data_IF_488737558613
#
_entry.id   IF_488737558613
#
_cell.length_a   1.000
_cell.length_b   1.000
_cell.length_c   1.000
_cell.angle_alpha   90.00
_cell.angle_beta   90.00
_cell.angle_gamma   90.00
#
_symmetry.space_group_name_H-M   'P 1'
#
loop_
_entity.id
_entity.type
_entity.pdbx_description
1 polymer ?
#
# COMPACT_ATOMS: atom_id res chain seq x y z
N UNK A 1 1.81 32.48 28.76
CA UNK A 1 1.78 32.14 27.32
C UNK A 1 1.42 30.35 27.06
N UNK A 2 0.41 29.97 27.40
CA UNK A 2 0.22 28.47 27.34
C UNK A 2 0.24 27.80 25.66
N UNK A 3 0.94 27.43 24.98
CA UNK A 3 1.02 27.41 23.70
C UNK A 3 0.47 25.49 23.81
N UNK A 4 -0.76 25.55 23.35
CA UNK A 4 -1.65 24.58 23.12
C UNK A 4 -1.23 23.80 21.96
N UNK A 5 -0.43 22.66 21.89
CA UNK A 5 0.10 22.04 20.93
C UNK A 5 -1.43 21.00 20.68
N UNK A 6 -2.19 21.82 19.32
CA UNK A 6 -2.98 19.98 19.26
C UNK A 6 -2.42 19.12 18.67
N UNK A 7 -2.08 18.26 19.09
CA UNK A 7 -1.26 16.96 18.82
C UNK A 7 -2.50 16.80 17.78
N UNK A 8 -2.61 16.80 16.38
CA UNK A 8 -3.04 16.25 15.54
C UNK A 8 -3.14 14.55 15.54
N UNK A 9 -4.54 13.45 16.13
CA UNK A 9 -3.49 12.18 15.73
C UNK A 9 -4.35 11.80 14.45
N UNK A 10 -3.13 10.77 14.31
CA UNK A 10 -3.41 10.10 12.90
C UNK A 10 -4.61 8.95 12.62
N UNK A 11 -5.36 9.08 11.52
CA UNK A 11 -6.62 8.43 11.94
C UNK A 11 -6.07 7.19 10.80
N UNK A 12 -6.42 5.62 11.51
CA UNK A 12 -5.97 4.98 10.49
C UNK A 12 -6.91 4.65 9.03
N UNK A 13 -6.23 4.49 7.93
CA UNK A 13 -7.23 4.37 6.88
C UNK A 13 -7.82 2.75 6.94
N UNK A 14 -9.19 2.14 6.25
CA UNK A 14 -9.66 1.01 6.13
C UNK A 14 -8.73 0.57 4.93
N UNK A 15 -8.60 -0.57 4.93
CA UNK A 15 -7.79 -1.27 4.05
C UNK A 15 -8.75 -2.87 2.94
N UNK A 16 -9.57 -2.13 2.33
CA UNK A 16 -10.45 -2.67 2.04
C UNK A 16 -9.68 -3.97 1.00
N UNK A 17 -8.31 -4.08 -0.14
CA UNK A 17 -7.98 -4.93 -0.48
C UNK A 17 -6.31 -5.00 -0.30
N UNK A 18 -5.82 -5.89 -0.46
CA UNK A 18 -4.76 -6.87 -0.44
C UNK A 18 -4.37 -7.19 -2.35
N UNK A 19 -3.66 -6.83 -2.49
CA UNK A 19 -2.68 -7.37 -3.94
C UNK A 19 -1.51 -7.31 -3.95
N UNK A 20 -1.03 -8.61 -4.44
CA UNK A 20 0.54 -9.55 -3.72
C UNK A 20 0.56 -10.30 -5.05
N UNK A 21 1.88 -10.42 -4.92
CA UNK A 21 2.80 -11.48 -5.90
C UNK A 21 2.42 -12.73 -5.64
N UNK A 22 1.98 -13.74 -6.18
CA UNK A 22 2.35 -15.01 -5.58
C UNK A 22 3.56 -15.66 -5.98
N UNK A 23 3.69 -16.36 -4.99
CA UNK A 23 4.98 -17.05 -4.95
C UNK A 23 4.93 -18.66 -4.46
N UNK A 24 5.52 -19.77 -4.03
CA UNK A 24 5.61 -20.95 -3.87
C UNK A 24 6.11 -20.34 -1.96
N UNK A 25 5.48 -21.14 -1.28
CA UNK A 25 5.72 -20.75 0.31
C UNK A 25 4.82 -19.54 0.99
N UNK A 26 4.52 -18.26 0.04
CA UNK A 26 3.69 -17.73 0.68
C UNK A 26 2.43 -17.72 0.60
N UNK A 27 2.47 -17.97 2.08
CA UNK A 27 0.53 -17.80 2.77
C UNK A 27 -0.06 -16.25 2.59
N UNK A 28 -1.02 -16.36 1.72
CA UNK A 28 -1.77 -14.63 1.47
C UNK A 28 -1.71 -14.05 2.49
N UNK A 29 -3.03 -14.95 3.74
CA UNK A 29 -3.34 -14.79 4.78
C UNK A 29 -2.48 -14.10 5.87
N UNK A 30 -1.28 -14.33 5.70
CA UNK A 30 -0.42 -13.37 6.61
C UNK A 30 0.03 -12.12 6.22
N UNK A 31 -0.24 -11.63 5.34
CA UNK A 31 0.07 -10.44 4.64
C UNK A 31 -1.08 -9.58 5.49
N UNK A 32 -0.42 -8.74 5.79
CA UNK A 32 -1.23 -7.59 6.18
C UNK A 32 -0.13 -6.22 6.90
N UNK A 33 -1.44 -5.05 6.31
CA UNK A 33 -0.35 -3.41 6.56
C UNK A 33 -1.26 -2.62 7.17
N UNK A 34 -0.76 -1.74 7.49
CA UNK A 34 -1.49 -0.07 8.23
C UNK A 34 -1.35 0.91 6.99
N UNK A 35 -2.10 1.72 6.97
CA UNK A 35 -2.30 3.31 6.44
C UNK A 35 -2.33 4.10 7.53
N UNK A 36 -1.91 5.08 8.54
CA UNK A 36 -2.50 5.80 9.29
C UNK A 36 -1.96 7.11 8.35
N UNK A 37 -2.77 8.02 8.29
CA UNK A 37 -3.62 9.68 7.66
C UNK A 37 -3.55 10.94 8.81
N UNK A 38 -3.03 11.51 8.28
CA UNK A 38 -3.28 13.16 8.66
C UNK A 38 -2.98 14.03 7.60
N UNK A 39 -4.07 15.17 7.71
CA UNK A 39 -3.92 16.28 6.54
C UNK A 39 -4.09 17.36 7.37
N UNK A 40 -2.93 18.65 6.82
CA UNK A 40 -2.99 19.71 7.87
C UNK A 40 -2.46 20.77 6.51
N UNK A 41 -2.66 21.91 6.33
CA UNK A 41 -2.15 22.60 5.50
C UNK A 41 -1.68 22.36 4.04
N UNK A 42 -2.25 21.67 3.54
CA UNK A 42 -2.44 21.20 2.03
C UNK A 42 -1.88 19.67 2.06
N UNK A 43 -0.89 19.09 2.81
CA UNK A 43 -0.09 18.09 3.19
C UNK A 43 -0.86 16.90 3.86
N UNK A 44 -1.26 15.86 3.54
CA UNK A 44 -1.61 14.51 3.57
C UNK A 44 -0.27 14.23 3.82
N UNK A 45 -0.32 13.04 4.89
CA UNK A 45 0.83 12.86 5.52
C UNK A 45 0.12 10.93 5.63
N UNK A 46 0.69 10.27 4.98
CA UNK A 46 0.35 8.62 5.07
C UNK A 46 1.84 8.29 5.85
N UNK A 47 1.33 7.23 6.63
CA UNK A 47 2.38 5.93 7.56
C UNK A 47 1.79 4.48 7.08
N UNK A 48 2.96 4.36 6.09
CA UNK A 48 2.52 3.04 5.85
C UNK A 48 3.42 2.19 6.35
N UNK A 49 3.04 0.84 6.96
CA UNK A 49 3.84 0.30 7.99
C UNK A 49 3.27 -1.16 7.66
N UNK A 50 4.10 -2.14 7.26
CA UNK A 50 4.31 -3.55 7.34
C UNK A 50 3.69 -4.69 8.48
N UNK A 51 2.79 -4.84 8.60
CA UNK A 51 1.84 -5.54 10.24
C UNK A 51 2.02 -7.20 9.59
N UNK A 52 2.93 -7.04 8.55
CA UNK A 52 2.54 -9.09 8.14
C UNK A 52 2.95 -9.70 8.89
N UNK A 53 2.19 -10.88 9.63
CA UNK A 53 2.68 -11.88 10.45
C UNK A 53 4.05 -12.90 9.93
N UNK A 54 4.91 -13.77 10.56
CA UNK A 54 6.30 -14.13 9.78
C UNK A 54 5.81 -15.17 9.06
N UNK A 55 5.87 -14.80 7.71
CA UNK A 55 5.80 -15.76 7.05
C UNK A 55 6.30 -17.14 6.16
N UNK A 56 7.77 -17.26 7.34
CA UNK A 56 8.20 -18.66 7.23
C UNK A 56 9.74 -18.48 6.23
N UNK A 57 9.44 -19.72 5.36
CA UNK A 57 10.70 -19.56 4.27
C UNK A 57 9.88 -19.44 3.11
N UNK A 58 9.93 -18.53 2.44
CA UNK A 58 9.40 -18.46 0.92
C UNK A 58 10.31 -18.22 -0.11
N UNK A 59 10.09 -18.68 -1.44
CA UNK A 59 10.77 -18.73 -2.10
C UNK A 59 11.64 -17.15 -3.04
N UNK A 60 10.49 -16.42 -2.98
CA UNK A 60 10.72 -14.84 -3.00
C UNK A 60 10.23 -14.22 -2.02
N UNK A 61 11.54 -13.72 -1.62
CA UNK A 61 11.47 -12.68 -0.20
C UNK A 61 10.83 -11.34 -0.66
N UNK A 62 11.11 -11.43 -1.66
CA UNK A 62 10.23 -9.94 -2.76
C UNK A 62 8.65 -9.82 -2.12
N UNK A 63 8.45 -11.02 -2.31
CA UNK A 63 6.22 -11.13 -2.46
C UNK A 63 6.30 -10.74 -0.54
N UNK A 64 7.34 -10.78 0.25
CA UNK A 64 6.81 -10.50 1.51
C UNK A 64 6.90 -8.82 2.14
N UNK A 65 7.23 -7.97 1.42
CA UNK A 65 8.00 -6.44 0.78
C UNK A 65 6.11 -6.09 0.47
N UNK A 66 6.22 -4.53 1.45
CA UNK A 66 4.82 -3.48 1.70
C UNK A 66 5.37 -2.97 0.56
N UNK A 67 4.90 -2.80 -0.77
CA UNK A 67 5.71 -2.11 -1.71
C UNK A 67 4.50 -0.79 -2.14
N UNK A 68 3.50 -1.04 -1.87
CA UNK A 68 2.52 0.24 -1.94
C UNK A 68 1.33 0.17 -1.56
N UNK A 69 0.47 1.65 -1.78
CA UNK A 69 -1.04 1.56 -1.31
C UNK A 69 -1.16 2.50 -2.62
N UNK A 70 -2.94 2.32 -2.95
CA UNK A 70 -3.43 2.63 -3.70
C UNK A 70 -4.74 3.34 -3.26
N UNK A 71 -5.26 4.69 -3.10
CA UNK A 71 -6.62 5.26 -2.65
C UNK A 71 -6.70 6.61 -3.46
N UNK A 72 -8.33 6.60 -3.20
CA UNK A 72 -8.68 7.95 -4.28
C UNK A 72 -8.47 8.83 -3.78
N UNK A 73 -8.83 10.00 -4.82
CA UNK A 73 -9.24 11.47 -4.05
C UNK A 73 -9.94 12.40 -4.66
N UNK A 74 -10.49 13.18 -3.76
CA UNK A 74 -11.70 13.52 -3.75
C UNK A 74 -11.46 14.80 -5.39
N UNK A 75 -12.30 14.55 -6.36
CA UNK A 75 -12.61 15.35 -8.04
C UNK A 75 -11.87 16.44 -7.59
N UNK A 76 -10.65 16.52 -8.66
CA UNK A 76 -10.55 18.20 -8.44
C UNK A 76 -9.20 18.07 -8.01
N UNK A 77 -8.81 17.22 -6.52
CA UNK A 77 -7.91 16.62 -5.72
C UNK A 77 -6.47 16.25 -6.68
N UNK A 78 -5.30 16.94 -6.47
CA UNK A 78 -4.23 16.37 -7.57
C UNK A 78 -3.15 16.37 -6.08
N UNK A 79 -1.76 15.45 -6.23
CA UNK A 79 -0.57 15.23 -5.69
C UNK A 79 0.27 16.47 -6.60
N UNK A 80 0.73 17.33 -6.41
CA UNK A 80 1.93 18.11 -7.05
C UNK A 80 3.25 18.07 -6.49
N UNK A 81 3.71 16.88 -5.06
CA UNK A 81 4.85 16.84 -4.98
C UNK A 81 4.72 15.84 -3.98
N UNK A 82 5.49 16.02 -2.65
CA UNK A 82 5.77 15.26 -1.63
C UNK A 82 7.61 15.21 -1.16
N UNK A 83 7.50 14.16 0.06
CA UNK A 83 8.45 13.37 0.48
C UNK A 83 7.85 12.01 1.47
N UNK A 84 9.34 11.67 1.32
CA UNK A 84 9.45 9.89 1.59
C UNK A 84 10.59 9.96 2.58
N UNK A 85 10.11 9.64 4.14
CA UNK A 85 10.98 9.88 5.14
C UNK A 85 10.92 8.04 6.09
N UNK A 86 11.85 7.72 6.77
CA UNK A 86 12.21 6.41 7.57
C UNK A 86 11.81 7.28 8.97
N UNK A 87 10.45 6.81 9.68
CA UNK A 87 10.74 7.14 11.17
C UNK A 87 11.12 6.73 12.57
N UNK A 88 11.31 7.63 13.20
CA UNK A 88 12.20 6.89 14.36
C UNK A 88 12.08 5.55 14.40
N UNK A 89 12.51 4.20 14.86
CA UNK A 89 12.20 3.28 15.27
C UNK A 89 11.97 2.27 13.90
N UNK A 90 12.22 2.44 12.88
CA UNK A 90 12.55 1.64 11.18
C UNK A 90 13.65 2.22 10.90
N UNK A 91 14.35 0.93 10.14
CA UNK A 91 15.45 0.76 9.73
C UNK A 91 15.47 0.47 8.61
N UNK A 92 16.74 1.23 7.50
CA UNK A 92 17.01 1.24 6.45
C UNK A 92 18.61 -0.55 6.11
N UNK A 93 17.79 -1.07 5.47
CA UNK A 93 19.02 -2.55 5.53
C UNK A 93 19.57 -2.38 3.99
N UNK A 94 20.97 -2.85 3.97
CA UNK A 94 21.95 -2.32 3.20
C UNK A 94 21.91 -1.24 2.45
N UNK A 95 21.62 -0.43 3.24
CA UNK A 95 21.86 1.15 2.06
C UNK A 95 23.60 1.00 1.61
N UNK A 96 22.75 1.82 -0.23
CA UNK A 96 24.21 1.77 -0.74
C UNK A 96 24.80 3.37 0.16
N UNK A 97 26.25 3.57 -0.36
CA UNK A 97 26.86 4.82 0.23
C UNK A 97 26.27 6.37 0.44
N UNK A 98 25.75 6.45 -0.97
CA UNK A 98 24.43 7.66 -1.13
C UNK A 98 23.33 6.82 -1.28
N UNK A 99 21.94 7.73 -1.17
CA UNK A 99 20.72 7.18 -1.08
C UNK A 99 19.46 8.04 -1.17
N UNK A 100 18.85 8.58 -2.01
CA UNK A 100 17.44 9.19 -2.05
C UNK A 100 16.35 8.11 -1.74
N UNK A 101 16.03 8.34 -0.70
CA UNK A 101 14.08 8.00 -0.76
C UNK A 101 12.98 8.34 -1.88
N UNK A 102 13.38 9.76 -2.22
CA UNK A 102 12.53 10.46 -2.67
C UNK A 102 12.69 10.06 -4.49
N UNK A 103 13.85 9.46 -4.72
CA UNK A 103 13.99 8.36 -5.97
C UNK A 103 13.48 7.31 -5.82
N UNK A 104 13.16 6.31 -5.16
CA UNK A 104 12.88 5.29 -4.79
C UNK A 104 11.29 4.83 -4.57
N UNK A 105 10.56 5.98 -4.48
CA UNK A 105 9.31 6.08 -3.95
C UNK A 105 8.61 6.84 -5.35
N UNK A 106 7.45 6.55 -5.48
CA UNK A 106 6.61 7.41 -6.52
C UNK A 106 5.02 7.70 -6.33
N UNK A 107 4.30 8.51 -7.28
CA UNK A 107 3.02 7.93 -7.39
C UNK A 107 2.71 8.22 -8.75
N UNK A 108 1.48 7.81 -9.02
CA UNK A 108 0.84 8.17 -10.21
C UNK A 108 -0.68 7.87 -9.99
N UNK A 109 -1.44 8.14 -11.30
CA UNK A 109 -2.99 8.30 -11.01
C UNK A 109 -3.39 6.78 -12.06
N UNK A 110 -4.34 6.49 -11.72
CA UNK A 110 -5.51 5.95 -12.80
C UNK A 110 -4.96 5.08 -13.62
N UNK A 111 -4.60 3.64 -12.88
CA UNK A 111 -3.96 2.64 -13.53
C UNK A 111 -4.50 1.02 -12.41
N UNK A 112 -4.71 0.02 -12.76
CA UNK A 112 -4.79 -1.46 -12.42
C UNK A 112 -3.48 -1.54 -11.26
N UNK A 113 -3.45 -2.61 -10.58
CA UNK A 113 -4.55 -3.14 -10.12
C UNK A 113 -5.27 -2.74 -9.10
N UNK A 114 -4.89 -1.63 -8.69
CA UNK A 114 -6.16 -0.82 -8.12
C UNK A 114 -7.59 -0.14 -8.58
N UNK A 115 -8.35 0.05 -8.33
CA UNK A 115 -9.85 0.33 -8.82
C UNK A 115 -9.12 1.54 -9.94
N UNK A 116 -9.82 1.52 -11.39
CA UNK A 116 -9.83 2.62 -11.72
C UNK A 116 -10.11 3.92 -11.18
N UNK A 117 -9.34 5.16 -11.56
CA UNK A 117 -9.30 6.25 -10.87
C UNK A 117 -8.07 6.72 -9.60
N UNK A 118 -7.89 5.26 -9.03
CA UNK A 118 -7.28 5.38 -7.80
C UNK A 118 -5.40 6.53 -7.87
N UNK A 119 -5.20 6.97 -6.70
CA UNK A 119 -3.69 7.26 -6.78
C UNK A 119 -2.94 6.03 -6.43
N UNK A 120 -1.74 5.76 -7.14
CA UNK A 120 -1.02 4.67 -6.77
C UNK A 120 0.31 5.37 -5.87
N UNK A 121 0.66 4.83 -5.07
CA UNK A 121 2.16 5.03 -4.50
C UNK A 121 2.48 3.83 -4.14
N UNK A 122 4.06 3.95 -4.65
CA UNK A 122 5.02 2.80 -4.05
C UNK A 122 6.06 2.82 -4.67
N UNK A 123 7.20 1.62 -4.34
CA UNK A 123 8.25 1.44 -4.71
C UNK A 123 8.62 1.82 -6.72
N UNK A 124 9.35 2.27 -6.66
CA UNK A 124 9.88 2.73 -8.53
C UNK A 124 10.31 1.95 -8.91
N UNK A 125 11.38 0.72 -8.06
CA UNK A 125 12.05 -0.62 -8.71
C UNK A 125 11.34 -1.85 -8.75
N UNK A 126 9.50 -1.84 -8.99
CA UNK A 126 8.77 -2.66 -9.64
C UNK A 126 9.16 -2.71 -11.11
N UNK A 127 9.55 -3.84 -11.24
CA UNK A 127 9.46 -4.16 -12.55
C UNK A 127 8.00 -4.12 -13.18
N UNK A 128 7.78 -3.64 -13.58
CA UNK A 128 6.75 -3.42 -15.44
C UNK A 128 5.51 -4.83 -15.22
N UNK A 129 4.63 -5.09 -14.53
CA UNK A 129 3.29 -5.12 -15.33
C UNK A 129 1.93 -3.88 -15.65
N UNK A 130 1.66 -4.19 -14.00
CA UNK A 130 0.72 -3.34 -13.91
C UNK A 130 0.82 -2.11 -12.66
N UNK A 131 1.36 -2.27 -11.86
CA UNK A 131 1.58 -1.27 -11.10
C UNK A 131 2.50 0.23 -11.49
N UNK A 132 3.90 0.12 -12.36
CA UNK A 132 4.49 0.30 -12.55
C UNK A 132 4.69 1.37 -14.22
N UNK A 133 3.50 0.83 -14.72
CA UNK A 133 2.45 1.75 -15.61
C UNK A 133 1.71 2.78 -15.26
N UNK A 134 1.57 3.16 -13.23
CA UNK A 134 1.12 4.00 -12.77
C UNK A 134 1.79 4.63 -12.07
N UNK A 135 2.68 4.42 -12.04
CA UNK A 135 3.87 5.51 -11.12
C UNK A 135 4.56 6.33 -12.37
N UNK A 136 4.06 7.52 -12.46
CA UNK A 136 4.75 8.64 -13.46
C UNK A 136 5.55 9.56 -13.34
N UNK A 137 5.44 9.60 -11.41
CA UNK A 137 6.47 10.82 -11.04
C UNK A 137 7.16 10.04 -10.03
N UNK A 138 8.75 10.85 -9.25
CA UNK A 138 9.17 10.63 -8.62
C UNK A 138 9.10 11.50 -7.13
N UNK A 139 9.38 11.44 -6.18
CA UNK A 139 8.94 12.62 -5.00
C UNK A 139 10.21 13.66 -5.10
N UNK A 140 10.84 13.49 -6.39
CA UNK A 140 12.38 14.67 -7.06
C UNK A 140 11.30 15.46 -8.02
N UNK A 141 10.47 14.83 -8.63
CA UNK A 141 9.31 15.74 -9.50
C UNK A 141 10.20 15.02 -11.10
N UNK A 142 10.68 13.95 -10.98
CA UNK A 142 10.98 13.53 -12.19
C UNK A 142 10.17 13.15 -13.10
N UNK A 143 10.11 12.81 -14.08
CA UNK A 143 8.92 12.52 -15.13
C UNK A 143 8.92 10.87 -15.58
N UNK A 144 10.26 10.37 -15.50
CA UNK A 144 10.74 8.83 -15.59
C UNK A 144 11.82 8.35 -14.19
N UNK A 145 10.59 7.39 -14.09
CA UNK A 145 11.44 6.54 -12.26
C UNK A 145 12.87 6.24 -13.33
N UNK A 146 13.96 6.37 -12.72
CA UNK A 146 15.02 5.40 -13.63
C UNK A 146 14.72 3.74 -13.46
N UNK A 147 14.42 3.53 -15.35
CA UNK A 147 14.72 2.24 -15.30
C UNK A 147 15.17 1.05 -14.49
N UNK A 148 14.83 0.45 -13.53
CA UNK A 148 15.75 0.04 -12.91
C UNK A 148 15.15 -1.05 -12.24
N UNK A 149 14.76 -2.66 -12.07
CA UNK A 149 15.63 -3.39 -11.53
C UNK A 149 14.64 -4.31 -11.09
N UNK A 150 14.93 -5.77 -11.24
CA UNK A 150 14.10 -6.70 -10.98
C UNK A 150 14.38 -6.84 -9.40
N UNK A 151 12.55 -6.88 -9.12
CA UNK A 151 12.48 -6.59 -7.52
C UNK A 151 12.15 -5.67 -6.77
N UNK A 152 11.16 -5.56 -6.14
CA UNK A 152 10.68 -4.47 -5.04
C UNK A 152 11.53 -4.15 -3.63
N UNK A 153 12.62 -3.43 -4.30
CA UNK A 153 13.64 -2.57 -3.66
C UNK A 153 13.19 -1.66 -2.85
N UNK A 154 13.50 -1.18 -1.37
CA UNK A 154 12.89 -0.38 -0.90
C UNK A 154 11.43 -0.52 -0.52
N UNK A 155 10.94 -1.39 -0.57
CA UNK A 155 9.51 -2.01 -0.20
C UNK A 155 9.64 -2.55 1.58
N UNK A 156 8.72 -2.55 2.18
CA UNK A 156 8.51 -2.54 3.44
C UNK A 156 8.53 -4.04 3.78
N UNK A 157 9.52 -4.45 5.10
CA UNK A 157 9.63 -5.92 5.44
C UNK A 157 8.89 -5.42 6.99
N UNK A 158 8.11 -6.46 7.10
CA UNK A 158 7.07 -6.41 8.92
C UNK A 158 8.87 -7.02 9.50
N UNK A 159 8.71 -5.76 11.02
CA UNK A 159 9.36 -6.02 11.87
C UNK A 159 9.55 -7.92 12.43
N UNK A 160 8.72 -8.83 12.10
CA UNK A 160 8.12 -10.09 12.61
C UNK A 160 9.28 -10.98 11.72
N UNK A 161 9.44 -10.43 10.54
CA UNK A 161 9.81 -11.13 9.65
C UNK A 161 11.81 -11.36 9.70
N UNK A 162 12.45 -12.74 9.58
CA UNK A 162 13.82 -12.94 9.91
C UNK A 162 13.92 -12.86 8.55
N UNK A 163 15.49 -11.65 8.79
CA UNK A 163 16.01 -11.31 7.59
C UNK A 163 17.39 -11.89 7.62
N UNK A 164 17.10 -12.59 6.36
CA UNK A 164 18.79 -13.18 6.16
C UNK A 164 19.01 -12.78 4.20
N UNK A 165 18.86 -12.03 3.90
CA UNK A 165 18.78 -11.61 2.00
C UNK A 165 19.73 -10.81 2.19
N UNK A 166 21.19 -11.28 1.95
CA UNK A 166 22.28 -10.27 1.36
C UNK A 166 22.32 -9.34 0.25
N UNK A 167 22.66 -8.34 0.30
CA UNK A 167 22.46 -7.59 -0.68
C UNK A 167 21.01 -6.71 -1.43
N UNK A 168 20.10 -7.29 -0.83
CA UNK A 168 18.91 -6.36 -1.11
C UNK A 168 18.70 -5.08 0.17
N UNK A 169 18.15 -3.92 -0.56
CA UNK A 169 17.69 -2.60 0.39
C UNK A 169 16.37 -2.55 0.00
N UNK A 170 15.69 -2.82 1.80
CA UNK A 170 14.55 -2.52 2.51
C UNK A 170 14.69 -2.17 3.70
N UNK A 171 13.32 -1.49 4.00
CA UNK A 171 13.07 -1.00 5.27
C UNK A 171 12.02 -1.64 6.01
N UNK A 172 12.87 -1.78 7.05
CA UNK A 172 11.84 -2.56 8.26
C UNK A 172 10.78 -1.83 8.90
N UNK A 173 9.77 -2.28 8.76
CA UNK A 173 8.26 -1.27 9.52
C UNK A 173 8.15 -0.64 8.68
N UNK A 174 8.15 0.51 8.87
CA UNK A 174 7.51 1.46 8.25
C UNK A 174 8.17 2.78 7.73
N UNK A 175 7.25 3.35 7.08
CA UNK A 175 7.76 4.69 6.04
C UNK A 175 6.86 5.57 6.36
N UNK A 176 6.83 7.35 6.37
CA UNK A 176 6.27 8.22 6.30
C UNK A 176 6.39 9.24 5.13
N UNK A 177 5.02 8.86 4.37
CA UNK A 177 4.72 10.20 3.03
C UNK A 177 4.22 11.11 3.39
N UNK A 178 4.63 11.86 2.28
CA UNK A 178 3.91 13.53 3.05
C UNK A 178 3.82 13.85 1.21
N UNK A 179 2.26 14.36 1.22
CA UNK A 179 1.94 14.83 -0.29
C UNK A 179 1.42 16.07 -0.13
N UNK A 180 1.62 16.75 -1.24
CA UNK A 180 1.64 18.36 -0.73
C UNK A 180 0.26 17.95 -2.58
N UNK A 181 -0.68 18.52 -1.74
CA UNK A 181 -2.53 18.35 -2.44
C UNK A 181 -2.64 19.90 -2.95
N UNK A 182 -2.77 19.77 -3.92
CA UNK A 182 -4.13 20.98 -4.54
C UNK A 182 -4.81 20.90 -4.97
N UNK A 183 -6.14 21.39 -4.60
CA UNK A 183 -7.43 21.54 -5.51
C UNK A 183 -8.16 21.33 -4.05
N UNK A 184 -8.04 20.98 -3.05
CA UNK A 184 -8.61 20.83 -1.79
C UNK A 184 -8.98 21.34 -0.72
N UNK A 185 -10.22 21.71 -0.45
CA UNK A 185 -10.13 23.03 0.97
C UNK A 185 -11.48 22.60 2.08
N UNK A 186 -11.43 21.37 2.08
CA UNK A 186 -12.18 20.48 3.25
C UNK A 186 -11.30 20.52 4.20
N UNK A 187 -12.24 19.79 5.46
CA UNK A 187 -11.36 19.57 6.63
C UNK A 187 -10.53 18.30 6.72
N UNK A 188 -9.72 18.24 7.37
CA UNK A 188 -8.82 16.88 7.66
C UNK A 188 -10.30 15.55 7.25
N UNK A 189 -11.16 15.44 8.20
CA UNK A 189 -12.15 14.48 8.28
C UNK A 189 -12.65 13.99 7.37
N UNK A 190 -13.07 15.58 5.68
CA UNK A 190 -13.74 15.37 5.43
C UNK A 190 -12.74 14.34 4.57
N UNK A 191 -11.42 14.70 4.20
CA UNK A 191 -10.45 14.22 3.40
C UNK A 191 -10.61 12.64 3.86
N UNK A 192 -10.19 12.49 4.82
CA UNK A 192 -9.93 10.96 5.59
C UNK A 192 -11.12 10.08 5.14
N UNK A 193 -12.13 10.80 5.68
CA UNK A 193 -13.74 9.94 5.51
C UNK A 193 -13.84 9.73 3.76
N UNK A 194 -13.37 10.17 2.67
CA UNK A 194 -13.54 10.30 1.48
C UNK A 194 -12.34 9.32 1.14
N UNK A 195 -11.26 9.53 1.56
CA UNK A 195 -10.60 8.05 1.59
C UNK A 195 -10.77 6.63 1.88
N UNK A 196 -11.43 6.96 2.66
CA UNK A 196 -11.85 5.63 3.64
C UNK A 196 -12.99 4.82 2.88
N UNK A 197 -14.06 5.90 2.43
CA UNK A 197 -15.29 5.16 1.47
C UNK A 197 -14.84 5.05 0.31
N UNK A 198 -13.74 5.34 0.05
CA UNK A 198 -13.57 4.85 -1.91
C UNK A 198 -12.18 4.18 -1.77
N UNK A 199 -12.08 2.78 -1.17
CA UNK A 199 -11.49 1.56 -0.98
C UNK A 199 -10.17 2.16 -1.09
N UNK A 200 -8.96 1.52 -0.25
CA UNK A 200 -7.51 1.84 0.16
C UNK A 200 -7.04 0.20 -0.30
N UNK A 201 -5.96 0.30 -1.01
CA UNK A 201 -5.85 -1.15 -1.18
C UNK A 201 -3.85 -1.05 -1.17
N UNK A 202 -3.35 -2.36 -0.52
CA UNK A 202 -2.43 -2.44 0.02
C UNK A 202 -1.26 -3.28 -1.38
N UNK A 203 -0.14 -3.41 -2.24
CA UNK A 203 0.42 -3.90 -2.31
C UNK A 203 1.40 -4.50 -2.26
N UNK A 204 1.60 -5.87 -2.31
CA UNK A 204 2.86 -6.55 -1.87
C UNK A 204 3.60 -7.04 -3.22
N UNK A 205 5.15 -7.49 -2.86
CA UNK A 205 5.64 -8.09 -3.92
C UNK A 205 5.40 -6.73 -5.37
N UNK A 206 5.09 -7.46 -6.48
CA UNK A 206 5.32 -6.93 -8.01
C UNK A 206 4.13 -7.73 -8.20
N UNK A 207 2.61 -7.09 -7.70
CA UNK A 207 1.81 -8.06 -7.36
C UNK A 207 0.89 -7.86 -9.22
N UNK A 208 0.50 -8.72 -9.59
CA UNK A 208 0.08 -9.26 -11.06
C UNK A 208 -0.98 -9.37 -11.31
N UNK A 209 -1.84 -8.56 -10.32
CA UNK A 209 -3.55 -8.60 -10.28
C UNK A 209 -3.89 -10.17 -9.53
N UNK A 210 -3.45 -10.54 -8.59
CA UNK A 210 -4.07 -11.42 -7.68
C UNK A 210 -4.21 -10.40 -6.26
N UNK A 211 -5.35 -10.56 -6.02
CA UNK A 211 -6.03 -9.63 -4.52
C UNK A 211 -6.41 -10.99 -3.93
N UNK A 212 -6.36 -10.89 -2.60
CA UNK A 212 -6.83 -11.96 -1.31
C UNK A 212 -8.28 -11.20 -1.58
N UNK A 213 -9.28 -11.87 -1.81
CA UNK A 213 -10.85 -11.89 -1.15
C UNK A 213 -10.88 -11.52 0.37
N UNK A 214 -11.97 -10.69 0.29
CA UNK A 214 -12.03 -9.96 1.52
C UNK A 214 -12.89 -11.18 2.64
N UNK A 215 -12.98 -11.12 4.13
CA UNK A 215 -13.54 -11.85 4.77
C UNK A 215 -14.94 -12.29 4.55
N UNK A 216 -15.29 -10.96 4.04
CA UNK A 216 -17.21 -10.59 3.79
C UNK A 216 -17.23 -11.59 2.45
N UNK A 217 -16.40 -11.49 1.64
CA UNK A 217 -16.61 -11.92 0.47
C UNK A 217 -16.81 -13.27 0.44
N UNK A 218 -15.63 -13.92 0.98
CA UNK A 218 -16.35 -15.57 1.20
C UNK A 218 -17.37 -16.23 2.25
N UNK A 219 -17.50 -14.98 3.20
CA UNK A 219 -18.92 -15.55 3.56
C UNK A 219 -19.91 -15.82 2.53
N UNK A 220 -20.12 -14.45 2.33
CA UNK A 220 -21.26 -14.27 1.62
C UNK A 220 -21.32 -15.48 0.67
N UNK A 221 -19.71 -15.66 -0.16
CA UNK A 221 -19.95 -17.06 -1.12
C UNK A 221 -20.62 -18.26 -0.27
N UNK A 222 -19.67 -18.73 0.70
CA UNK A 222 -19.89 -20.02 1.51
C UNK A 222 -21.49 -19.99 2.30
N UNK A 223 -22.02 -18.48 2.40
CA UNK A 223 -23.60 -18.85 2.58
C UNK A 223 -24.59 -18.78 1.50
N UNK A 224 -24.28 -18.00 -0.20
CA UNK A 224 -24.45 -18.26 -0.97
C UNK A 224 -25.25 -19.79 -1.31
N UNK A 225 -23.92 -20.44 -1.55
CA UNK A 225 -23.86 -21.82 -1.58
C UNK A 225 -24.74 -22.20 -0.83
N UNK A 226 -25.02 -22.48 0.66
CA UNK A 226 -25.45 -23.12 1.15
C UNK A 226 -27.14 -23.44 1.82
N UNK A 227 -27.06 -21.29 0.65
CA UNK A 227 -28.54 -21.28 0.43
C UNK A 227 -28.87 -21.85 -0.67
N UNK A 228 -27.73 -21.72 -1.84
CA UNK A 228 -28.21 -22.94 -3.18
C UNK A 228 -28.45 -24.27 -2.70
N UNK A 229 -27.41 -24.77 -1.96
CA UNK A 229 -27.17 -26.46 -1.89
C UNK A 229 -29.15 -26.96 -0.77
N UNK A 230 -29.14 -25.89 -0.04
CA UNK A 230 -30.71 -26.27 0.49
C UNK A 230 -31.91 -26.16 -0.19
N UNK A 231 -31.72 -25.45 -1.22
CA UNK A 231 -32.90 -24.87 -2.18
C UNK A 231 -32.90 -25.94 -3.25
N UNK A 232 -31.79 -26.66 -3.39
CA UNK A 232 -31.79 -27.84 -4.41
C UNK A 232 -32.40 -28.61 -4.21
N UNK A 233 -32.47 -29.35 -2.66
CA UNK A 233 -32.31 -30.25 -1.71
C UNK A 233 -33.94 -30.10 -1.92
N UNK A 234 -34.71 -28.90 -1.51
CA UNK A 234 -36.29 -29.08 -1.63
C UNK A 234 -36.56 -29.51 -2.72
N UNK A 235 -36.03 -28.95 -3.95
CA UNK A 235 -36.62 -29.50 -5.37
C UNK A 235 -36.52 -30.83 -5.78
N UNK A 236 -35.46 -31.53 -5.42
CA UNK A 236 -35.94 -33.11 -5.64
C UNK A 236 -36.04 -34.18 -4.75
N UNK A 237 -36.89 -33.47 -3.72
CA UNK A 237 -37.60 -34.36 -3.29
C UNK A 237 -39.15 -34.45 -3.18
N UNK A 238 -39.60 -34.14 -4.66
CA UNK A 238 -41.50 -34.30 -5.13
C UNK A 238 -41.25 -35.65 -5.87
#
# INVERSE_FOLDING_TARGET
>A
MLTFTCKVMATSLTIDEIVYQPTSGLDPSKLSGTADATFSSNVLIVTLTNTSANLGVIDNFASALLTGVGFNLPGGVTITGGNVTIPSGSNLINPPASYNLNTQWGWGGNQSPFQTGAYVIGTIGFNASTLQASITKDFTGATTPPANVDGPFWGLLSASQSTSQPNQQYIIDSIVIAFNLSGFSGSETDLINFINENDVALAFGSPTGNTIPEPATMFLLGSGLLGLAGFARRRFKK
#
